data_IF_266696634907
#
_entry.id   IF_266696634907
#
_cell.length_a   1.000
_cell.length_b   1.000
_cell.length_c   1.000
_cell.angle_alpha   90.00
_cell.angle_beta   90.00
_cell.angle_gamma   90.00
#
_symmetry.space_group_name_H-M   'P 1'
#
loop_
_entity.id
_entity.type
_entity.pdbx_description
1 polymer ?
#
# COMPACT_ATOMS: atom_id res chain seq x y z
N UNK A 1 -2.35 -9.99 19.90
CA UNK A 1 -2.74 -11.03 19.21
C UNK A 1 -1.69 -11.48 18.11
N UNK A 2 -1.65 -12.99 18.20
CA UNK A 2 -0.66 -13.47 16.96
C UNK A 2 -0.79 -13.28 15.83
N UNK A 3 0.23 -12.97 15.15
CA UNK A 3 -0.06 -12.67 13.77
C UNK A 3 -0.57 -13.75 12.37
N UNK A 4 -0.72 -15.32 13.11
CA UNK A 4 -2.07 -16.13 12.59
C UNK A 4 -2.93 -15.92 12.70
N UNK A 5 -3.38 -15.32 13.67
CA UNK A 5 -5.09 -15.12 13.86
C UNK A 5 -5.71 -13.56 13.10
N UNK A 6 -4.52 -13.40 12.34
CA UNK A 6 -4.97 -12.01 12.04
C UNK A 6 -5.32 -12.30 10.48
N UNK A 7 -6.53 -11.86 10.07
CA UNK A 7 -6.82 -11.94 8.81
C UNK A 7 -6.27 -11.42 7.98
N UNK A 8 -5.89 -12.53 6.59
CA UNK A 8 -5.58 -11.97 5.48
C UNK A 8 -6.24 -11.76 4.55
N UNK A 9 -6.04 -10.59 3.51
CA UNK A 9 -6.95 -10.20 2.67
C UNK A 9 -5.90 -9.82 1.48
N UNK A 10 -6.03 -10.19 0.14
CA UNK A 10 -4.80 -9.34 -0.80
C UNK A 10 -5.49 -8.30 -1.03
N UNK A 11 -4.77 -7.28 -1.00
CA UNK A 11 -5.14 -5.75 -1.31
C UNK A 11 -5.37 -5.72 -2.49
N UNK A 12 -6.46 -4.94 -3.40
CA UNK A 12 -6.94 -4.56 -4.40
C UNK A 12 -5.67 -3.47 -4.87
N UNK A 13 -4.47 -3.99 -5.79
CA UNK A 13 -3.96 -3.02 -5.95
C UNK A 13 -4.73 -1.63 -6.93
N UNK A 14 -4.96 -2.25 -7.96
CA UNK A 14 -5.80 -1.54 -9.18
C UNK A 14 -6.54 -0.17 -8.33
N UNK A 15 -7.72 -0.37 -7.51
CA UNK A 15 -8.02 0.21 -6.05
C UNK A 15 -7.23 1.25 -5.93
N UNK A 16 -6.25 0.95 -5.31
CA UNK A 16 -4.85 1.55 -4.51
C UNK A 16 -4.38 2.58 -5.50
N UNK A 17 -3.92 1.89 -6.34
CA UNK A 17 -3.23 2.51 -7.46
C UNK A 17 -4.39 4.34 -7.50
N UNK A 18 -5.86 3.78 -7.98
CA UNK A 18 -6.64 4.67 -8.66
C UNK A 18 -6.86 5.90 -7.53
N UNK A 19 -6.78 5.70 -5.90
CA UNK A 19 -6.86 6.34 -5.08
C UNK A 19 -5.77 7.30 -4.99
N UNK A 20 -4.20 6.67 -4.89
CA UNK A 20 -3.19 7.57 -4.78
C UNK A 20 -3.46 8.54 -6.36
N UNK A 21 -3.77 8.26 -7.31
CA UNK A 21 -3.86 9.11 -8.84
C UNK A 21 -4.67 10.54 -8.19
N UNK A 22 -5.54 9.75 -7.80
CA UNK A 22 -6.91 10.50 -7.08
C UNK A 22 -6.37 11.61 -5.79
N UNK A 23 -5.53 11.16 -5.10
CA UNK A 23 -5.27 12.01 -4.23
C UNK A 23 -3.78 13.00 -4.42
N UNK A 24 -3.11 12.69 -5.62
CA UNK A 24 -2.47 13.28 -6.22
C UNK A 24 -2.82 14.50 -6.80
N UNK A 25 -4.13 14.08 -8.01
CA UNK A 25 -4.95 15.31 -8.17
C UNK A 25 -5.19 16.55 -7.35
N UNK A 26 -5.72 15.63 -6.52
CA UNK A 26 -6.61 16.53 -5.14
C UNK A 26 -5.68 17.26 -4.73
N UNK A 27 -4.02 16.79 -4.43
CA UNK A 27 -2.77 17.45 -3.99
C UNK A 27 -2.51 18.52 -4.67
N UNK A 28 -2.39 18.67 -5.91
CA UNK A 28 -1.90 19.23 -6.77
C UNK A 28 -3.21 20.83 -6.66
N UNK A 29 -4.17 20.36 -6.70
CA UNK A 29 -5.76 21.51 -6.52
C UNK A 29 -5.28 21.69 -4.79
N UNK A 30 -5.15 21.77 -4.07
CA UNK A 30 -5.06 21.76 -2.56
C UNK A 30 -4.74 23.36 -2.51
N UNK A 31 -5.89 24.00 -1.85
CA UNK A 31 -5.95 25.81 -1.81
C UNK A 31 -4.88 25.61 -0.60
N UNK A 32 -4.43 24.64 -0.08
CA UNK A 32 -3.90 25.70 1.30
C UNK A 32 -2.69 24.53 2.41
N UNK A 33 -2.27 24.55 2.70
CA UNK A 33 -0.84 23.86 3.45
C UNK A 33 -2.04 23.10 4.72
N UNK A 34 -3.12 23.34 5.18
CA UNK A 34 -4.20 22.35 5.73
C UNK A 34 -4.93 21.29 4.57
N UNK A 35 -5.81 21.21 3.56
CA UNK A 35 -6.11 20.45 2.53
C UNK A 35 -4.58 19.60 2.33
N UNK A 36 -3.54 20.20 2.25
CA UNK A 36 -2.65 19.27 1.83
C UNK A 36 -2.48 18.00 2.39
N UNK A 37 -2.23 18.55 3.95
CA UNK A 37 -1.83 17.83 5.58
C UNK A 37 -3.14 16.83 5.77
N UNK A 38 -4.48 16.86 5.26
CA UNK A 38 -5.54 15.93 4.82
C UNK A 38 -5.46 14.79 4.07
N UNK A 39 -4.69 15.22 3.35
CA UNK A 39 -4.61 14.57 1.65
C UNK A 39 -3.68 13.63 2.04
N UNK A 40 -2.43 14.00 2.85
CA UNK A 40 -1.38 13.29 2.87
C UNK A 40 -1.75 11.68 4.20
N UNK A 41 -2.26 12.05 4.89
CA UNK A 41 -3.06 11.83 6.07
C UNK A 41 -4.23 10.11 5.41
N UNK A 42 -5.11 11.07 4.17
CA UNK A 42 -5.86 9.54 3.45
C UNK A 42 -4.81 8.78 2.52
N UNK A 43 -3.92 9.49 2.14
CA UNK A 43 -2.81 8.03 1.52
C UNK A 43 -2.25 7.50 2.41
N UNK A 44 -1.43 8.21 3.67
CA UNK A 44 -1.13 7.00 4.69
C UNK A 44 -1.96 5.70 4.93
N UNK A 45 -3.56 6.10 5.03
CA UNK A 45 -4.04 5.50 5.21
C UNK A 45 -4.49 4.02 4.63
N UNK A 46 -4.18 4.48 3.06
CA UNK A 46 -4.40 3.73 2.25
C UNK A 46 -3.20 3.04 1.96
N UNK A 47 -1.93 3.77 2.03
CA UNK A 47 -0.66 2.97 2.36
C UNK A 47 -0.49 1.71 3.31
N UNK A 48 -1.22 2.15 4.26
CA UNK A 48 -0.98 1.42 5.69
C UNK A 48 -1.40 0.02 5.62
N UNK A 49 -2.86 0.28 4.95
CA UNK A 49 -3.40 -1.43 4.50
C UNK A 49 -2.78 -2.36 3.66
N UNK A 50 -2.27 -1.48 2.81
CA UNK A 50 -1.45 -2.71 1.78
C UNK A 50 -0.18 -2.69 2.23
N UNK A 51 0.44 -1.89 3.47
CA UNK A 51 1.53 -1.91 3.87
C UNK A 51 1.60 -3.48 5.15
N UNK A 52 0.67 -3.57 5.81
CA UNK A 52 -0.23 -4.65 6.58
C UNK A 52 -0.01 -5.66 6.12
N UNK A 53 -0.71 -6.02 4.75
CA UNK A 53 -0.94 -7.37 4.01
C UNK A 53 0.33 -7.37 3.53
N UNK A 54 1.28 -6.87 3.17
CA UNK A 54 2.90 -6.67 2.70
C UNK A 54 3.50 -7.84 3.56
N UNK A 55 3.39 -7.04 4.95
CA UNK A 55 4.11 -7.99 6.09
C UNK A 55 3.17 -8.88 6.45
N UNK A 56 2.32 -9.35 6.34
CA UNK A 56 1.70 -10.29 6.90
C UNK A 56 2.09 -11.68 6.15
N UNK A 57 2.11 -11.09 4.33
CA UNK A 57 2.50 -12.13 3.27
C UNK A 57 3.90 -12.34 3.72
N UNK A 58 5.19 -11.68 4.55
CA UNK A 58 6.04 -11.90 3.74
C UNK A 58 6.44 -12.80 5.44
N UNK A 59 5.94 -12.05 6.51
CA UNK A 59 5.96 -12.87 7.59
C UNK A 59 5.41 -14.48 7.27
N UNK A 60 4.26 -14.24 7.14
CA UNK A 60 4.34 -16.41 6.27
C UNK A 60 4.99 -17.03 5.77
N UNK A 61 5.35 -16.45 4.49
CA UNK A 61 6.52 -16.92 4.05
C UNK A 61 7.64 -17.18 4.19
N UNK A 62 7.92 -15.52 5.31
CA UNK A 62 9.27 -16.61 5.90
C UNK A 62 9.59 -17.72 6.70
N UNK A 63 8.39 -17.49 7.64
CA UNK A 63 8.09 -19.36 8.50
C UNK A 63 7.87 -20.18 7.86
N UNK A 64 7.10 -19.99 6.45
CA UNK A 64 7.49 -21.57 5.58
C UNK A 64 7.37 -21.09 4.28
N UNK A 65 8.71 -20.90 3.78
CA UNK A 65 9.29 -21.11 2.33
C UNK A 65 8.81 -21.82 1.65
N UNK A 66 8.38 -22.98 1.95
CA UNK A 66 7.69 -24.15 1.12
C UNK A 66 5.91 -24.45 0.60
N UNK A 67 5.45 -23.39 1.51
CA UNK A 67 4.19 -23.48 1.32
C UNK A 67 3.93 -22.08 -0.10
N UNK A 68 3.41 -23.11 -0.94
CA UNK A 68 2.79 -22.56 -2.18
C UNK A 68 2.37 -21.26 -2.45
N UNK A 69 1.23 -21.13 -1.43
CA UNK A 69 0.31 -19.93 -1.30
C UNK A 69 0.83 -18.60 -0.68
N UNK A 70 1.29 -18.80 0.33
CA UNK A 70 2.34 -17.58 0.76
C UNK A 70 3.44 -17.17 -0.43
N UNK A 71 4.30 -18.31 -0.99
CA UNK A 71 5.22 -17.98 -2.27
C UNK A 71 4.73 -16.81 -2.97
N UNK A 72 3.29 -17.35 -3.42
CA UNK A 72 2.58 -16.23 -4.45
C UNK A 72 2.19 -15.28 -4.10
N UNK A 73 1.60 -15.15 -3.05
CA UNK A 73 1.49 -13.92 -2.39
C UNK A 73 2.63 -12.65 -2.11
N UNK A 74 4.00 -13.34 -1.55
CA UNK A 74 5.08 -12.72 -1.95
C UNK A 74 5.66 -12.18 -3.19
N UNK A 75 5.64 -13.14 -4.20
CA UNK A 75 5.37 -12.67 -5.48
C UNK A 75 4.92 -11.79 -5.84
N UNK A 76 3.36 -11.76 -5.75
CA UNK A 76 2.38 -10.76 -5.92
C UNK A 76 3.04 -9.26 -5.52
N UNK A 77 3.04 -9.17 -4.28
CA UNK A 77 4.11 -8.25 -3.60
C UNK A 77 5.52 -7.50 -4.29
N UNK A 78 6.07 -8.60 -4.68
CA UNK A 78 7.26 -8.19 -5.19
C UNK A 78 7.09 -7.50 -6.46
N UNK A 79 6.15 -7.76 -7.19
CA UNK A 79 5.73 -7.57 -8.90
C UNK A 79 5.10 -6.21 -8.72
N UNK A 80 4.12 -5.69 -7.74
CA UNK A 80 3.17 -4.82 -7.90
C UNK A 80 3.87 -3.48 -6.99
N UNK A 81 5.34 -3.72 -5.43
CA UNK A 81 5.38 -2.93 -5.14
C UNK A 81 6.08 -1.72 -5.43
N UNK A 82 6.83 -1.75 -6.97
CA UNK A 82 7.19 -0.33 -7.63
C UNK A 82 6.45 0.28 -7.93
N UNK A 83 5.41 -0.04 -8.25
CA UNK A 83 3.88 0.65 -9.01
C UNK A 83 3.48 1.20 -7.83
N UNK A 84 3.52 0.84 -6.92
CA UNK A 84 2.36 1.23 -5.21
C UNK A 84 3.72 2.70 -5.22
N UNK A 85 4.77 1.82 -4.86
CA UNK A 85 5.90 2.96 -4.31
C UNK A 85 5.81 4.21 -5.29
N UNK A 86 5.68 4.04 -6.66
CA UNK A 86 5.82 5.31 -7.13
C UNK A 86 3.99 5.88 -7.28
N UNK A 87 3.61 5.51 -7.03
CA UNK A 87 2.23 6.21 -6.57
C UNK A 87 2.67 6.96 -5.65
N UNK A 88 3.48 6.97 -4.60
CA UNK A 88 3.41 7.37 -3.38
C UNK A 88 4.34 8.38 -3.66
N UNK A 89 5.25 8.08 -4.60
CA UNK A 89 6.60 9.11 -4.79
C UNK A 89 5.83 10.49 -5.44
N UNK A 90 5.09 10.31 -6.40
CA UNK A 90 4.56 11.14 -7.43
C UNK A 90 3.81 12.25 -6.21
N UNK A 91 2.95 11.43 -5.45
CA UNK A 91 2.33 12.46 -4.08
C UNK A 91 3.31 13.60 -3.34
N UNK A 92 4.43 13.28 -3.20
CA UNK A 92 5.42 13.88 -2.57
C UNK A 92 6.70 14.63 -3.51
N UNK A 93 6.54 14.23 -4.73
CA UNK A 93 7.55 14.70 -5.98
C UNK A 93 7.58 16.15 -6.55
N UNK A 94 6.61 16.33 -5.66
CA UNK A 94 6.03 17.82 -6.75
C UNK A 94 6.13 19.15 -5.62
N UNK A 95 6.81 18.70 -4.85
CA UNK A 95 7.61 19.94 -3.54
C UNK A 95 8.10 20.62 -4.43
#
# INVERSE_FOLDING_TARGET
MKFNEMTYTRPDIGALLARCKELAAKAAAAPDGDALVRLYYEQSEAFAEYNTAANLANIHYTCDTRDEYWKAEQDFFDANGPAVTNACLLYTSDA
#
